data_IF_633864759574
#
_entry.id   IF_633864759574
#
_cell.length_a   1.000
_cell.length_b   1.000
_cell.length_c   1.000
_cell.angle_alpha   90.00
_cell.angle_beta   90.00
_cell.angle_gamma   90.00
#
_symmetry.space_group_name_H-M   'P 1'
#
loop_
_entity.id
_entity.type
_entity.pdbx_description
1 polymer ?
#
# COMPACT_ATOMS: atom_id res chain seq x y z
N UNK A 1 -1.07 -13.08 -18.69
CA UNK A 1 -2.21 -14.39 -18.33
C UNK A 1 -2.64 -14.81 -17.17
N UNK A 2 -1.88 -14.05 -16.21
CA UNK A 2 -2.64 -14.08 -14.44
C UNK A 2 -3.68 -13.31 -14.71
N UNK A 3 -4.02 -11.87 -15.45
CA UNK A 3 -4.87 -11.13 -15.19
C UNK A 3 -6.23 -11.42 -15.49
N UNK A 4 -6.07 -11.98 -16.64
CA UNK A 4 -6.86 -13.02 -17.31
C UNK A 4 -7.71 -14.02 -15.90
N UNK A 5 -6.82 -14.85 -16.15
CA UNK A 5 -7.02 -16.37 -14.96
C UNK A 5 -7.58 -15.75 -13.54
N UNK A 6 -7.03 -14.59 -12.94
CA UNK A 6 -7.67 -13.46 -11.54
C UNK A 6 -8.85 -13.46 -11.85
N UNK A 7 -9.54 -12.78 -12.38
CA UNK A 7 -10.11 -12.24 -13.28
C UNK A 7 -11.52 -12.84 -13.23
N UNK A 8 -11.21 -14.27 -13.84
CA UNK A 8 -12.30 -15.34 -14.86
C UNK A 8 -12.65 -16.07 -12.64
N UNK A 9 -11.56 -16.21 -12.27
CA UNK A 9 -11.89 -16.73 -11.22
C UNK A 9 -13.00 -16.20 -10.41
N UNK A 10 -12.84 -15.12 -10.06
CA UNK A 10 -14.09 -13.85 -9.22
C UNK A 10 -15.14 -14.23 -9.86
N UNK A 11 -15.13 -14.38 -11.33
CA UNK A 11 -15.93 -14.20 -12.03
C UNK A 11 -17.34 -15.68 -11.97
N UNK A 12 -16.77 -16.62 -12.22
CA UNK A 12 -16.87 -17.74 -12.01
C UNK A 12 -17.44 -18.02 -10.51
N UNK A 13 -16.59 -17.74 -9.17
CA UNK A 13 -17.42 -17.30 -7.97
C UNK A 13 -18.76 -17.12 -7.82
N UNK A 14 -18.93 -15.51 -8.78
CA UNK A 14 -19.87 -14.72 -8.75
C UNK A 14 -21.55 -15.92 -9.50
N UNK A 15 -21.14 -16.31 -10.56
CA UNK A 15 -22.13 -17.20 -11.15
C UNK A 15 -22.09 -18.31 -10.64
N UNK A 16 -21.17 -18.93 -10.43
CA UNK A 16 -21.85 -20.11 -9.20
C UNK A 16 -22.74 -19.81 -8.25
N UNK A 17 -22.38 -18.94 -7.30
CA UNK A 17 -22.77 -18.46 -6.07
C UNK A 17 -24.72 -18.08 -6.92
N UNK A 18 -24.53 -16.94 -7.48
CA UNK A 18 -25.66 -16.86 -8.27
C UNK A 18 -26.98 -18.13 -8.77
N UNK A 19 -25.92 -18.97 -9.22
CA UNK A 19 -26.86 -19.86 -9.56
C UNK A 19 -27.70 -21.09 -8.67
N UNK A 20 -26.61 -20.72 -7.36
CA UNK A 20 -26.85 -21.67 -6.09
C UNK A 20 -28.21 -20.81 -5.60
N UNK A 21 -28.14 -19.29 -5.40
CA UNK A 21 -29.78 -18.82 -5.09
C UNK A 21 -30.67 -19.14 -5.63
N UNK A 22 -30.46 -18.67 -7.14
CA UNK A 22 -31.55 -19.20 -8.35
C UNK A 22 -32.28 -20.94 -7.64
N UNK A 23 -31.26 -21.78 -7.53
CA UNK A 23 -32.12 -22.75 -7.33
C UNK A 23 -32.03 -23.34 -5.73
N UNK A 24 -31.39 -22.40 -4.92
CA UNK A 24 -32.47 -22.34 -3.82
C UNK A 24 -33.61 -22.28 -3.75
N UNK A 25 -33.96 -20.83 -3.74
CA UNK A 25 -35.00 -20.49 -4.07
C UNK A 25 -36.42 -20.96 -4.44
N UNK A 26 -36.09 -21.16 -5.82
CA UNK A 26 -36.87 -21.98 -6.86
C UNK A 26 -37.45 -23.68 -5.83
N UNK A 27 -36.41 -24.03 -4.80
CA UNK A 27 -36.64 -25.26 -4.28
C UNK A 27 -37.61 -24.83 -2.88
N UNK A 28 -37.10 -23.66 -2.12
CA UNK A 28 -37.30 -23.27 -0.91
C UNK A 28 -37.16 -22.32 -0.75
N UNK A 29 -38.43 -21.34 -0.82
CA UNK A 29 -38.35 -19.86 -0.83
C UNK A 29 -38.32 -19.11 0.73
N UNK A 30 -38.20 -19.76 1.48
CA UNK A 30 -37.69 -19.44 3.21
C UNK A 30 -36.29 -19.91 3.20
N UNK A 31 -35.56 -20.12 2.15
CA UNK A 31 -34.25 -20.61 2.57
C UNK A 31 -33.09 -19.44 3.02
N UNK A 32 -32.45 -19.70 3.82
CA UNK A 32 -31.46 -18.65 4.07
C UNK A 32 -29.87 -18.71 3.22
N UNK A 33 -30.06 -17.24 2.07
CA UNK A 33 -28.84 -16.76 1.02
C UNK A 33 -28.19 -15.99 1.70
N UNK A 34 -27.89 -15.46 3.31
CA UNK A 34 -27.15 -14.92 3.71
C UNK A 34 -25.47 -14.88 3.18
N UNK A 35 -24.74 -15.73 3.01
CA UNK A 35 -23.65 -16.83 2.50
C UNK A 35 -23.44 -16.86 1.53
N UNK A 36 -24.08 -16.96 0.61
CA UNK A 36 -24.26 -17.04 -1.10
C UNK A 36 -24.19 -15.14 -1.42
N UNK A 37 -25.06 -14.72 -0.90
CA UNK A 37 -24.66 -13.08 -0.92
C UNK A 37 -23.37 -12.49 -0.30
N UNK A 38 -23.14 -12.88 0.47
CA UNK A 38 -22.03 -12.48 1.00
C UNK A 38 -20.54 -12.82 0.48
N UNK A 39 -20.85 -14.22 -0.24
CA UNK A 39 -19.66 -14.75 -1.46
C UNK A 39 -19.47 -13.71 -2.38
N UNK A 40 -20.73 -13.53 -3.12
CA UNK A 40 -20.95 -12.76 -4.32
C UNK A 40 -20.11 -10.92 -4.12
N UNK A 41 -20.83 -10.46 -3.06
CA UNK A 41 -20.35 -9.00 -2.78
C UNK A 41 -18.89 -9.01 -2.38
N UNK A 42 -18.16 -10.56 -1.32
CA UNK A 42 -17.06 -10.15 -1.57
C UNK A 42 -16.51 -9.95 -2.63
N UNK A 43 -16.29 -11.12 -4.26
CA UNK A 43 -16.16 -10.97 -5.05
C UNK A 43 -16.28 -9.66 -6.14
N UNK A 44 -17.65 -9.09 -6.15
CA UNK A 44 -17.44 -7.67 -6.55
C UNK A 44 -16.73 -7.05 -6.10
N UNK A 45 -16.32 -6.72 -4.67
CA UNK A 45 -15.60 -5.65 -3.99
C UNK A 45 -14.46 -6.37 -4.24
N UNK A 46 -13.74 -7.25 -4.14
CA UNK A 46 -12.34 -7.76 -4.92
C UNK A 46 -12.53 -7.01 -6.49
N UNK A 47 -13.10 -7.72 -7.46
CA UNK A 47 -13.06 -7.03 -9.18
C UNK A 47 -13.14 -5.62 -8.84
N UNK A 48 -13.62 -4.93 -8.52
CA UNK A 48 -13.87 -3.09 -8.08
C UNK A 48 -12.40 -2.66 -7.78
N UNK A 49 -11.64 -3.48 -6.69
CA UNK A 49 -10.29 -2.82 -6.26
C UNK A 49 -9.43 -3.20 -7.24
N UNK A 50 -9.76 -4.16 -7.79
CA UNK A 50 -8.70 -4.86 -9.21
C UNK A 50 -8.63 -3.52 -10.32
N UNK A 51 -10.02 -3.04 -10.61
CA UNK A 51 -10.13 -1.62 -11.20
C UNK A 51 -9.74 0.01 -10.61
N UNK A 52 -10.17 -0.50 -9.80
CA UNK A 52 -9.70 0.71 -9.06
C UNK A 52 -7.86 1.01 -9.27
N UNK A 53 -6.82 -0.30 -9.09
CA UNK A 53 -5.68 -0.51 -8.91
C UNK A 53 -4.98 -0.47 -10.66
N UNK A 54 -5.71 -0.76 -11.25
CA UNK A 54 -5.53 -0.55 -12.86
C UNK A 54 -5.37 0.74 -13.57
N UNK A 55 -6.72 1.20 -12.81
CA UNK A 55 -7.05 2.65 -13.15
C UNK A 55 -5.90 3.92 -12.33
N UNK A 56 -5.53 3.70 -11.12
CA UNK A 56 -4.14 4.11 -10.32
C UNK A 56 -2.66 3.97 -11.31
N UNK A 57 -2.79 3.04 -11.61
CA UNK A 57 -1.46 2.40 -12.68
C UNK A 57 -1.69 3.10 -13.89
N UNK A 58 -3.16 3.51 -14.87
CA UNK A 58 -2.58 4.38 -16.16
C UNK A 58 -2.96 5.62 -15.92
N UNK A 59 -3.13 5.83 -14.69
CA UNK A 59 -3.03 7.70 -14.00
C UNK A 59 -1.91 7.93 -13.59
N UNK A 60 -0.88 7.00 -13.53
CA UNK A 60 0.39 7.18 -12.88
C UNK A 60 1.33 8.10 -14.05
N UNK A 61 0.82 8.50 -15.78
CA UNK A 61 1.70 8.76 -16.82
C UNK A 61 2.28 9.99 -16.89
N UNK A 62 1.11 10.87 -15.85
CA UNK A 62 1.52 12.50 -15.73
C UNK A 62 1.47 12.66 -14.59
N UNK A 63 2.56 12.99 -14.21
CA UNK A 63 2.96 12.93 -12.91
C UNK A 63 3.30 14.48 -12.49
N UNK A 64 2.63 14.80 -11.55
CA UNK A 64 2.74 16.75 -11.05
C UNK A 64 4.04 17.12 -9.90
N UNK A 65 4.93 17.14 -10.57
CA UNK A 65 5.92 17.15 -9.63
C UNK A 65 5.77 18.83 -9.09
N UNK A 66 5.70 18.88 -7.60
CA UNK A 66 5.74 20.22 -6.41
C UNK A 66 6.22 19.87 -5.28
N UNK A 67 7.06 21.06 -4.62
CA UNK A 67 7.64 21.21 -3.68
C UNK A 67 6.60 21.00 -2.22
N UNK A 68 7.17 19.56 -1.76
CA UNK A 68 6.11 18.78 -0.73
C UNK A 68 6.67 18.53 0.21
N UNK A 69 6.24 19.01 1.60
CA UNK A 69 6.97 18.59 3.01
C UNK A 69 6.90 17.18 3.67
N UNK A 70 8.00 16.87 3.58
CA UNK A 70 7.71 15.02 4.40
C UNK A 70 7.11 14.82 5.48
N UNK A 71 7.37 15.96 6.66
CA UNK A 71 6.63 16.52 7.93
C UNK A 71 5.20 16.30 7.49
N UNK A 72 4.55 17.30 6.51
CA UNK A 72 2.91 17.40 6.08
C UNK A 72 2.62 15.73 5.54
N UNK A 73 3.15 15.06 4.67
CA UNK A 73 2.89 13.81 3.99
C UNK A 73 2.83 12.98 4.83
N UNK A 74 3.98 12.63 6.38
CA UNK A 74 3.92 11.53 7.17
C UNK A 74 2.67 12.00 7.71
N UNK A 75 2.71 13.22 8.31
CA UNK A 75 1.05 13.26 9.08
C UNK A 75 -0.34 13.16 8.38
N UNK A 76 -0.10 13.22 7.55
CA UNK A 76 -1.04 13.17 6.50
C UNK A 76 -1.38 11.28 6.71
N UNK A 77 -0.76 10.47 6.26
CA UNK A 77 -0.54 9.24 6.43
C UNK A 77 -1.49 8.41 7.78
N UNK A 78 -0.20 8.96 8.91
CA UNK A 78 -0.16 8.54 10.29
C UNK A 78 -1.67 9.22 10.64
N UNK A 79 -2.05 9.83 10.55
CA UNK A 79 -3.54 10.36 10.37
C UNK A 79 -4.71 9.72 9.78
N UNK A 80 -5.10 9.39 8.61
CA UNK A 80 -5.64 8.10 7.72
C UNK A 80 -5.55 7.03 7.96
N UNK A 81 -4.51 6.37 8.68
CA UNK A 81 -4.50 4.82 8.97
C UNK A 81 -4.22 4.97 10.75
N UNK A 82 -4.55 5.75 11.77
CA UNK A 82 -4.35 5.71 13.16
C UNK A 82 -5.32 4.90 13.71
N UNK A 83 -6.90 4.89 13.38
CA UNK A 83 -7.84 4.44 13.33
C UNK A 83 -7.53 2.82 13.12
N UNK A 84 -7.25 2.19 11.80
CA UNK A 84 -6.94 1.01 11.70
C UNK A 84 -5.80 0.31 12.08
N UNK A 85 -4.31 1.12 12.83
CA UNK A 85 -3.63 0.67 13.44
C UNK A 85 -4.04 0.56 14.98
N UNK A 86 -4.84 1.46 15.31
CA UNK A 86 -5.61 1.29 17.13
C UNK A 86 -6.38 0.01 16.84
N UNK A 87 -7.24 -0.22 16.04
CA UNK A 87 -8.24 -1.37 15.84
C UNK A 87 -7.50 -2.58 15.92
N UNK A 88 -6.32 -3.01 15.58
CA UNK A 88 -5.32 -3.93 15.47
C UNK A 88 -4.27 -3.49 16.61
N UNK A 89 -4.70 -2.41 17.35
CA UNK A 89 -3.42 -2.51 18.77
C UNK A 89 -1.63 -2.18 17.95
N UNK A 90 -1.91 -1.69 16.55
CA UNK A 90 -0.35 -1.52 16.19
C UNK A 90 0.05 -0.01 16.25
N UNK A 91 1.35 0.23 16.76
CA UNK A 91 1.62 1.32 16.78
C UNK A 91 2.43 1.75 15.11
N UNK A 92 2.05 2.92 14.84
CA UNK A 92 2.08 3.67 13.65
C UNK A 92 2.98 4.99 13.66
N UNK A 93 4.52 5.19 13.65
CA UNK A 93 5.76 5.66 14.27
C UNK A 93 5.78 6.59 12.82
N UNK A 94 6.42 7.97 13.04
CA UNK A 94 7.06 8.77 12.37
C UNK A 94 7.90 9.15 12.67
N UNK A 95 9.25 8.83 12.06
CA UNK A 95 10.63 9.41 12.59
C UNK A 95 11.20 10.34 11.37
N UNK A 96 11.22 11.43 11.36
CA UNK A 96 11.81 12.49 10.62
C UNK A 96 12.50 13.35 11.03
N UNK A 97 13.79 13.88 10.38
CA UNK A 97 14.36 15.18 11.07
C UNK A 97 13.90 16.49 12.13
N UNK A 98 14.29 16.74 12.92
CA UNK A 98 14.02 18.15 13.57
C UNK A 98 13.56 18.91 12.57
N UNK A 99 14.29 19.45 10.97
CA UNK A 99 14.12 20.01 10.38
C UNK A 99 13.11 19.79 9.22
N UNK A 100 12.29 20.65 8.73
CA UNK A 100 11.39 20.14 7.32
C UNK A 100 12.29 19.79 6.56
N UNK A 101 11.73 18.80 5.56
CA UNK A 101 12.77 18.43 4.48
C UNK A 101 11.43 18.32 3.08
N UNK A 102 11.71 19.36 2.28
CA UNK A 102 11.11 19.70 0.68
C UNK A 102 11.19 18.93 0.12
N UNK A 103 10.41 17.66 -1.01
CA UNK A 103 11.26 17.05 -1.78
C UNK A 103 10.78 17.37 -3.21
N UNK A 104 10.74 17.45 -4.12
CA UNK A 104 10.26 17.77 -5.39
C UNK A 104 9.49 16.72 -6.16
N UNK A 105 8.52 16.64 -5.83
CA UNK A 105 7.15 15.32 -6.11
C UNK A 105 6.32 15.03 -6.69
N UNK A 106 5.59 13.76 -6.97
CA UNK A 106 4.06 14.54 -7.23
C UNK A 106 3.50 13.77 -5.66
N UNK A 107 2.80 14.62 -4.96
CA UNK A 107 2.30 14.83 -3.49
C UNK A 107 1.24 13.06 -3.46
N UNK A 108 0.11 13.33 -4.81
CA UNK A 108 -0.47 12.79 -4.67
C UNK A 108 0.09 11.19 -5.36
N UNK A 109 0.61 10.86 -5.89
CA UNK A 109 1.28 9.57 -6.60
C UNK A 109 2.40 8.83 -5.62
N UNK A 110 2.78 9.86 -4.71
CA UNK A 110 4.16 9.68 -3.70
C UNK A 110 2.70 8.96 -1.90
N UNK A 111 1.74 9.69 -1.89
CA UNK A 111 1.02 9.25 -0.98
C UNK A 111 0.08 7.71 -1.29
N UNK A 112 -0.81 7.60 -3.02
CA UNK A 112 -0.59 6.47 -3.12
C UNK A 112 0.28 5.28 -3.01
N UNK A 113 1.43 5.52 -3.03
CA UNK A 113 2.28 4.18 -2.87
C UNK A 113 2.32 4.45 -1.27
N UNK A 114 2.58 5.30 -0.95
CA UNK A 114 2.85 4.80 0.59
C UNK A 114 1.35 4.27 1.34
N UNK A 115 0.08 4.89 0.96
CA UNK A 115 -0.41 4.01 1.26
C UNK A 115 -0.51 2.80 1.42
N UNK A 116 -0.40 2.19 -0.09
CA UNK A 116 -0.12 0.87 -0.66
C UNK A 116 0.85 0.47 0.34
N UNK A 117 1.92 0.34 0.76
CA UNK A 117 2.99 -0.34 1.94
C UNK A 117 2.25 -0.03 3.48
N UNK A 118 1.60 1.22 3.48
CA UNK A 118 0.76 1.11 4.88
C UNK A 118 -0.04 -0.02 4.98
N UNK A 119 -1.02 -0.22 4.00
CA UNK A 119 -1.89 -0.96 3.61
C UNK A 119 -1.41 -2.66 3.88
N UNK A 120 -0.56 -2.67 3.34
CA UNK A 120 0.25 -4.07 3.33
C UNK A 120 1.05 -4.40 4.50
N UNK A 121 1.66 -3.45 5.33
CA UNK A 121 2.32 -4.00 6.53
C UNK A 121 1.12 -3.93 7.78
N UNK A 122 -0.12 -3.14 7.85
CA UNK A 122 -1.25 -3.80 8.50
C UNK A 122 -1.90 -4.52 8.92
N UNK A 123 -1.64 -5.38 7.10
CA UNK A 123 -2.53 -6.52 7.27
C UNK A 123 -1.35 -7.85 7.76
N UNK A 124 -0.03 -7.63 7.31
CA UNK A 124 0.99 -8.11 7.90
C UNK A 124 1.37 -8.48 8.85
N UNK A 125 1.27 -7.17 9.70
CA UNK A 125 2.02 -7.25 11.26
C UNK A 125 0.85 -7.80 11.98
N UNK A 126 1.36 -8.46 13.03
CA UNK A 126 0.41 -8.98 14.61
C UNK A 126 -0.09 -7.84 15.12
N UNK A 127 -0.87 -8.53 15.76
CA UNK A 127 -1.52 -7.33 17.15
C UNK A 127 -0.06 -7.19 17.94
N UNK A 128 0.05 -5.78 18.37
CA UNK A 128 0.71 -5.14 19.73
C UNK A 128 1.85 -4.94 18.30
N UNK A 129 2.15 -5.09 17.04
CA UNK A 129 3.18 -4.72 16.96
C UNK A 129 3.80 -3.32 16.18
N UNK A 130 4.49 -2.90 15.29
CA UNK A 130 4.76 -1.54 15.09
C UNK A 130 5.18 -1.65 13.24
N UNK A 131 5.38 -0.43 12.93
CA UNK A 131 4.72 0.31 11.67
C UNK A 131 5.47 1.75 11.74
N UNK A 132 6.92 1.80 11.15
CA UNK A 132 7.99 2.87 11.12
C UNK A 132 7.76 3.66 9.98
N UNK A 133 6.92 4.43 9.26
CA UNK A 133 7.30 5.81 8.29
C UNK A 133 8.61 6.56 9.01
N UNK A 134 9.77 6.28 8.09
CA UNK A 134 10.85 6.94 8.12
C UNK A 134 11.67 7.38 7.17
N UNK A 135 12.16 8.66 7.57
CA UNK A 135 12.97 9.39 6.41
C UNK A 135 14.42 9.27 6.42
N UNK A 136 15.62 8.51 5.69
CA UNK A 136 16.91 8.61 5.63
C UNK A 136 17.58 9.01 4.56
N UNK A 137 18.30 9.90 5.01
CA UNK A 137 18.78 11.21 4.34
C UNK A 137 20.06 10.22 3.58
N UNK A 138 20.77 10.57 2.43
CA UNK A 138 22.48 9.64 2.14
C UNK A 138 22.89 10.86 0.78
N UNK A 139 24.14 10.69 1.17
CA UNK A 139 25.06 11.36 -0.09
C UNK A 139 23.98 11.44 -1.05
N UNK A 140 23.72 10.36 -1.84
CA UNK A 140 23.01 10.49 -3.42
C UNK A 140 21.53 10.65 -3.80
N UNK A 141 21.05 9.60 -2.34
CA UNK A 141 19.41 10.18 -2.35
C UNK A 141 18.78 10.45 -0.80
N UNK A 142 17.33 10.69 -0.85
CA UNK A 142 16.37 10.61 0.02
C UNK A 142 15.68 9.63 -0.53
N UNK A 143 15.76 8.94 1.14
CA UNK A 143 15.21 7.23 0.91
C UNK A 143 13.41 7.59 1.74
N UNK A 144 12.51 7.73 1.58
CA UNK A 144 11.19 7.38 2.66
C UNK A 144 11.14 5.70 2.46
N UNK A 145 11.25 5.31 3.90
CA UNK A 145 11.26 4.06 4.37
C UNK A 145 10.20 3.45 5.12
N UNK A 146 9.41 2.50 4.83
CA UNK A 146 8.25 1.54 5.81
C UNK A 146 9.00 0.77 5.82
N UNK A 147 8.80 0.12 7.37
CA UNK A 147 9.54 -0.39 8.27
C UNK A 147 8.44 -1.32 9.26
N UNK A 148 7.77 -2.75 8.93
CA UNK A 148 7.31 -3.25 9.79
C UNK A 148 7.78 -4.69 10.47
N UNK A 149 7.14 -4.75 11.57
CA UNK A 149 7.47 -6.25 12.14
C UNK A 149 6.67 -7.54 12.32
N UNK A 150 5.95 -7.72 11.31
CA UNK A 150 5.44 -8.54 10.93
C UNK A 150 5.96 -9.91 10.29
N UNK A 151 4.87 -10.59 9.40
CA UNK A 151 5.58 -12.23 8.99
C UNK A 151 6.71 -11.91 8.30
N UNK A 152 7.02 -10.81 8.29
CA UNK A 152 8.22 -11.15 7.08
C UNK A 152 7.73 -11.66 5.44
N UNK A 153 8.55 -11.72 4.43
CA UNK A 153 8.54 -12.35 3.49
C UNK A 153 9.56 -13.15 2.80
N UNK A 154 9.22 -14.70 2.25
CA UNK A 154 10.35 -15.58 1.65
C UNK A 154 10.76 -15.35 0.89
N UNK A 155 12.46 -15.28 1.10
CA UNK A 155 13.07 -15.11 -0.31
C UNK A 155 13.03 -15.34 -1.49
N UNK A 156 12.21 -16.08 -1.78
CA UNK A 156 11.96 -16.52 -3.01
C UNK A 156 11.02 -15.91 -3.72
N UNK A 157 10.23 -15.15 -2.93
CA UNK A 157 9.18 -14.56 -3.52
C UNK A 157 9.72 -12.98 -3.42
N UNK A 158 10.19 -12.35 -2.80
CA UNK A 158 11.24 -10.70 -3.49
C UNK A 158 11.51 -10.82 -4.14
N UNK A 159 12.01 -11.51 -5.09
CA UNK A 159 12.07 -10.86 -6.94
C UNK A 159 11.17 -10.66 -7.25
N UNK A 160 9.89 -11.05 -7.22
CA UNK A 160 8.29 -10.94 -7.56
C UNK A 160 7.39 -10.08 -6.90
N UNK A 161 7.65 -9.60 -6.09
CA UNK A 161 6.17 -9.12 -4.93
C UNK A 161 6.23 -7.51 -5.89
N UNK A 162 6.66 -7.33 -6.59
CA UNK A 162 6.50 -5.79 -7.21
C UNK A 162 5.62 -6.02 -8.69
N UNK A 163 5.81 -7.51 -9.05
CA UNK A 163 5.30 -8.25 -10.41
C UNK A 163 3.57 -7.87 -10.30
N UNK A 164 2.86 -7.42 -11.47
CA UNK A 164 1.78 -7.34 -11.47
C UNK A 164 1.44 -8.70 -11.04
N UNK A 165 -0.05 -8.68 -10.62
CA UNK A 165 -0.53 -9.68 -9.71
C UNK A 165 0.10 -10.46 -8.89
N UNK A 166 1.29 -11.07 -9.08
CA UNK A 166 2.26 -11.30 -8.04
C UNK A 166 1.01 -11.72 -6.43
N UNK A 167 1.42 -12.87 -6.25
CA UNK A 167 0.69 -13.19 -5.09
C UNK A 167 1.42 -14.37 -4.12
N UNK A 168 2.55 -14.24 -3.27
CA UNK A 168 2.93 -15.49 -2.51
C UNK A 168 2.05 -16.65 -1.79
N UNK A 169 2.32 -17.49 -1.32
CA UNK A 169 1.64 -18.64 -1.29
C UNK A 169 0.80 -18.51 -0.05
N UNK A 170 1.26 -17.69 1.32
CA UNK A 170 0.23 -17.28 2.12
C UNK A 170 -0.57 -16.67 1.94
N UNK A 171 -0.42 -15.36 1.20
CA UNK A 171 -1.74 -14.35 0.77
C UNK A 171 -2.73 -14.92 -0.38
N UNK A 172 -3.16 -16.16 -0.16
CA UNK A 172 -3.97 -16.99 -1.36
C UNK A 172 -5.45 -16.84 -0.72
N UNK A 173 -5.25 -16.66 0.82
CA UNK A 173 -6.73 -16.63 1.26
C UNK A 173 -7.87 -15.54 0.59
N UNK A 174 -8.70 -15.68 0.07
CA UNK A 174 -9.85 -14.78 -0.32
C UNK A 174 -9.78 -13.66 0.65
N UNK A 175 -10.24 -14.21 2.24
CA UNK A 175 -10.98 -13.10 2.78
C UNK A 175 -9.60 -11.73 3.42
N UNK A 176 -8.21 -12.87 3.34
CA UNK A 176 -6.97 -11.95 3.82
C UNK A 176 -5.89 -11.01 2.43
N UNK A 177 -6.26 -12.00 1.47
CA UNK A 177 -5.17 -11.97 0.52
C UNK A 177 -5.75 -10.35 -0.18
N UNK A 178 -4.45 -9.68 -0.71
CA UNK A 178 -4.17 -8.64 -1.69
C UNK A 178 -4.66 -9.44 -2.84
N UNK A 179 -4.87 -8.03 -4.33
CA UNK A 179 -5.02 -8.34 -5.61
C UNK A 179 -3.66 -8.67 -5.94
N UNK A 180 -2.68 -8.37 -5.64
CA UNK A 180 -0.94 -7.98 -6.18
C UNK A 180 -1.03 -7.16 -7.02
N UNK A 181 -2.06 -6.09 -6.84
CA UNK A 181 -1.29 -4.73 -7.64
C UNK A 181 -1.00 -3.89 -7.14
N UNK A 182 -0.86 -3.70 -5.51
CA UNK A 182 -0.39 -2.72 -4.35
C UNK A 182 0.96 -2.05 -4.65
N UNK A 183 1.71 -3.37 -4.67
CA UNK A 183 3.08 -3.40 -4.84
C UNK A 183 3.66 -2.99 -5.87
N UNK A 184 2.90 -3.84 -7.00
CA UNK A 184 3.53 -2.77 -8.49
C UNK A 184 3.11 -1.76 -8.64
N UNK A 185 2.11 -1.15 -8.81
CA UNK A 185 1.33 0.41 -8.40
C UNK A 185 3.02 1.30 -7.33
N UNK A 186 3.35 0.58 -6.39
CA UNK A 186 5.05 1.29 -5.75
C UNK A 186 5.47 1.79 -7.04
N UNK A 187 6.18 0.56 -7.50
CA UNK A 187 6.81 0.41 -8.15
C UNK A 187 6.62 1.42 -9.45
N UNK A 188 5.58 1.70 -9.95
CA UNK A 188 5.11 2.54 -11.02
C UNK A 188 5.25 4.12 -11.23
N UNK A 189 4.73 4.10 -9.37
CA UNK A 189 4.89 5.47 -8.88
C UNK A 189 6.24 5.71 -8.61
N UNK A 190 7.23 5.23 -8.32
CA UNK A 190 8.87 5.16 -8.37
C UNK A 190 9.60 5.26 -9.55
N UNK A 191 9.21 4.61 -10.83
CA UNK A 191 9.41 4.52 -12.05
C UNK A 191 9.09 6.30 -12.21
N UNK A 192 7.95 6.53 -12.35
CA UNK A 192 7.50 8.22 -12.99
C UNK A 192 8.37 9.13 -12.38
N UNK A 193 8.85 8.86 -10.92
CA UNK A 193 9.81 9.76 -10.37
C UNK A 193 11.16 9.20 -10.92
N UNK A 194 11.46 8.83 -11.11
CA UNK A 194 13.14 8.10 -11.50
C UNK A 194 14.07 7.84 -10.34
N UNK A 195 12.92 7.17 -9.54
CA UNK A 195 13.61 6.48 -7.77
C UNK A 195 13.47 4.67 -8.53
N UNK A 196 13.87 4.49 -7.65
CA UNK A 196 13.69 2.61 -7.42
C UNK A 196 12.95 2.34 -5.87
N UNK A 197 12.41 1.24 -5.76
CA UNK A 197 11.84 0.70 -4.67
C UNK A 197 12.69 -0.83 -4.85
N UNK A 198 13.27 -0.64 -3.16
CA UNK A 198 13.71 -1.61 -2.86
C UNK A 198 13.14 -2.54 -1.45
N UNK A 199 13.37 -4.00 -1.15
CA UNK A 199 12.51 -4.54 -0.19
C UNK A 199 13.63 -5.13 0.45
N UNK A 200 13.96 -5.18 1.73
CA UNK A 200 14.47 -6.21 2.72
C UNK A 200 13.69 -6.57 3.64
N UNK A 201 13.51 -8.30 3.97
CA UNK A 201 12.92 -9.03 4.50
C UNK A 201 13.19 -10.06 5.04
N UNK A 202 13.01 -10.81 6.46
CA UNK A 202 13.48 -11.64 6.59
C UNK A 202 11.76 -12.58 7.24
N UNK A 203 11.50 -13.54 6.90
CA UNK A 203 10.74 -14.05 7.69
C UNK A 203 10.70 -14.50 8.93
N UNK A 204 9.68 -14.16 9.75
CA UNK A 204 8.90 -13.72 11.17
C UNK A 204 9.85 -12.79 12.05
N UNK A 205 10.55 -11.85 11.25
CA UNK A 205 11.00 -10.79 11.38
C UNK A 205 10.26 -9.48 10.68
N UNK A 206 9.59 -9.38 9.81
CA UNK A 206 8.88 -8.06 9.00
C UNK A 206 9.95 -7.89 8.30
N UNK A 207 9.52 -6.47 7.54
CA UNK A 207 10.20 -6.31 5.92
C UNK A 207 9.97 -4.76 6.12
N UNK A 208 11.00 -3.86 5.31
CA UNK A 208 11.40 -2.82 5.31
C UNK A 208 11.34 -2.21 3.52
N UNK A 209 10.75 -1.30 3.17
CA UNK A 209 10.32 -1.29 1.85
C UNK A 209 10.89 0.23 1.62
N UNK A 210 11.79 0.23 0.66
CA UNK A 210 12.71 1.77 0.23
C UNK A 210 12.35 2.13 -0.01
N UNK A 211 11.26 3.48 -0.51
CA UNK A 211 11.42 4.24 -1.73
C UNK A 211 12.52 5.41 -1.59
N UNK A 212 13.02 4.84 -2.99
CA UNK A 212 14.46 5.76 -3.05
C UNK A 212 14.31 6.94 -4.63
N UNK A 213 14.80 8.39 -3.80
CA UNK A 213 14.46 9.72 -4.53
C UNK A 213 15.86 9.96 -4.87
N UNK A 214 16.74 9.71 -5.80
CA UNK A 214 17.65 10.24 -6.18
C UNK A 214 17.88 11.93 -5.92
N UNK A 215 18.69 12.31 -5.63
CA UNK A 215 19.40 13.79 -5.46
C UNK A 215 19.73 14.07 -6.86
N UNK A 216 19.96 13.79 -7.39
CA UNK A 216 20.43 14.15 -9.02
C UNK A 216 19.42 14.26 -9.64
N UNK A 217 17.84 13.50 -9.58
CA UNK A 217 17.02 13.81 -10.46
C UNK A 217 15.82 14.77 -9.61
N UNK A 218 15.65 14.58 -8.13
CA UNK A 218 14.88 15.36 -7.20
C UNK A 218 15.31 16.51 -6.20
N UNK A 219 15.13 17.54 -6.44
CA UNK A 219 15.66 18.27 -5.51
C UNK A 219 14.95 18.35 -4.06
N UNK A 220 15.83 18.01 -2.86
CA UNK A 220 15.38 18.41 -1.86
C UNK A 220 15.90 19.87 -1.41
N UNK A 221 15.12 20.48 -0.77
CA UNK A 221 15.82 21.77 0.53
C UNK A 221 15.65 21.17 1.90
N UNK A 222 16.18 21.63 2.98
CA UNK A 222 15.83 21.71 4.71
C UNK A 222 15.72 22.89 4.44
N UNK A 223 14.05 23.02 5.20
CA UNK A 223 14.42 24.56 5.62
C UNK A 223 14.28 24.49 7.23
N UNK A 224 15.12 25.38 7.51
CA UNK A 224 15.18 25.82 9.32
C UNK A 224 13.80 26.21 9.36
N UNK A 225 13.43 25.56 10.77
CA UNK A 225 12.13 26.23 11.40
C UNK A 225 12.20 28.00 11.93
N UNK A 226 11.42 28.84 11.91
CA UNK A 226 11.81 30.40 11.99
C UNK A 226 11.71 30.07 13.43
N UNK A 227 12.97 30.57 13.65
CA UNK A 227 13.16 30.94 15.45
C UNK A 227 12.37 31.78 16.52
N UNK A 228 11.51 31.09 17.10
CA UNK A 228 10.52 31.45 17.86
C UNK A 228 10.69 32.92 18.45
N UNK A 229 12.36 33.18 18.57
CA UNK A 229 13.08 34.17 19.22
C UNK A 229 12.41 35.84 17.92
N UNK A 230 12.14 35.36 16.86
CA UNK A 230 11.82 36.27 15.80
C UNK A 230 10.57 37.59 15.97
N UNK A 231 9.92 36.60 16.32
CA UNK A 231 8.37 36.94 16.41
C UNK A 231 7.59 37.76 17.73
N UNK A 232 8.82 38.33 18.42
CA UNK A 232 8.70 39.71 19.75
C UNK A 232 9.52 40.87 19.78
N UNK A 233 8.76 41.64 18.41
CA UNK A 233 9.67 42.84 18.24
C UNK A 233 8.26 44.00 17.40
#
# INVERSE_FOLDING_TARGET
HAISHDFRTSLSNIETNRYLVERKISKHPEVDLSTNLDIIQLYIARMTRQLDGLADIADITDIVMQETSLATLFNTIKLLYSTNANAKHIQLITTLPEHDVLLWLDRSKVQIALQRLIENSLVYTGAGGHIVLEMVDTVDSTIIRVTDDGEGIAQEHIPYIFDLFYRGDMSRDVHTGGIGIGLSLVRFVMQAHNGDVTVTSTTGQGASFDLIFPKAHIRSRVTELPDKSSLIH
#
